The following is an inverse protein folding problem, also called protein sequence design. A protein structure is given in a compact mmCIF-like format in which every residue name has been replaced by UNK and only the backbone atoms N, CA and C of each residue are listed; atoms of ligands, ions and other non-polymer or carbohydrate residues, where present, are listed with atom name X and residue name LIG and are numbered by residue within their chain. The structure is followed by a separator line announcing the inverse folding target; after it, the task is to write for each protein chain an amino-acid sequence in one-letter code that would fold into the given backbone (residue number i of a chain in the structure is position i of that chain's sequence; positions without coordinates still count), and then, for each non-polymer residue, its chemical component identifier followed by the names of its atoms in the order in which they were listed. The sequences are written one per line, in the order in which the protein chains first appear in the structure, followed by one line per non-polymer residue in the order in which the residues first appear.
data_IF_296873729383
#
_entry.id   IF_296873729383
#
_cell.length_a   1.000
_cell.length_b   1.000
_cell.length_c   1.000
_cell.angle_alpha   90.00
_cell.angle_beta   90.00
_cell.angle_gamma   90.00
#
_symmetry.space_group_name_H-M   'P 1'
#
loop_
_entity.id
_entity.type
_entity.pdbx_description
1 polymer ?
#
# COMPACT_ATOMS: atom_id res chain seq x y z
N UNK A 1 13.39 -11.09 -30.49
CA UNK A 1 11.98 -11.18 -29.91
C UNK A 1 10.90 -10.16 -30.36
N UNK A 2 9.03 -10.87 -30.69
CA UNK A 2 8.23 -10.22 -31.22
C UNK A 2 8.27 -8.90 -30.26
N UNK A 3 7.98 -7.90 -30.55
CA UNK A 3 7.51 -6.52 -29.02
C UNK A 3 5.83 -6.04 -29.88
N UNK A 4 5.24 -6.03 -29.21
CA UNK A 4 3.81 -5.33 -29.07
C UNK A 4 4.35 -4.20 -28.72
N UNK A 5 4.95 -3.03 -28.31
CA UNK A 5 5.44 -1.90 -28.10
C UNK A 5 6.87 -2.51 -27.88
N UNK A 6 7.64 -1.42 -29.68
CA UNK A 6 9.31 -1.49 -29.62
C UNK A 6 9.60 -0.56 -28.30
N UNK A 7 10.99 -0.68 -28.15
CA UNK A 7 11.69 0.08 -26.95
C UNK A 7 11.66 1.41 -27.01
N UNK A 8 11.43 2.04 -26.40
CA UNK A 8 11.59 3.34 -26.15
C UNK A 8 13.17 4.17 -25.42
N UNK A 9 12.78 5.21 -25.18
CA UNK A 9 14.03 5.95 -25.16
C UNK A 9 14.65 5.85 -23.60
N UNK A 10 13.57 5.74 -22.69
CA UNK A 10 13.80 4.62 -21.52
C UNK A 10 14.04 3.43 -21.71
N UNK A 11 14.35 2.46 -22.41
CA UNK A 11 15.28 1.36 -22.42
C UNK A 11 13.48 0.44 -22.17
N UNK A 12 12.21 0.73 -22.43
CA UNK A 12 11.27 -0.08 -21.72
C UNK A 12 10.77 -0.29 -23.33
N UNK A 13 10.51 -1.60 -23.05
CA UNK A 13 9.09 -2.31 -23.95
C UNK A 13 8.17 -3.40 -23.47
N UNK A 14 7.16 -3.50 -24.49
CA UNK A 14 6.29 -4.46 -24.28
C UNK A 14 6.46 -5.46 -24.85
N UNK A 15 6.86 -6.82 -24.23
CA UNK A 15 6.77 -7.88 -25.47
C UNK A 15 5.28 -8.15 -25.66
N UNK A 16 5.20 -9.29 -26.17
CA UNK A 16 3.74 -9.92 -27.31
C UNK A 16 2.46 -10.34 -26.11
N UNK A 17 3.30 -10.84 -25.16
CA UNK A 17 2.02 -10.96 -23.49
C UNK A 17 1.74 -9.93 -22.92
N UNK A 18 2.43 -8.56 -23.18
CA UNK A 18 1.54 -7.73 -22.81
C UNK A 18 2.55 -7.21 -21.43
N UNK A 19 3.78 -7.67 -21.25
CA UNK A 19 4.51 -7.56 -20.19
C UNK A 19 5.74 -6.53 -20.35
N UNK A 20 5.87 -5.58 -19.76
CA UNK A 20 6.81 -4.48 -19.50
C UNK A 20 8.12 -5.04 -19.06
N UNK A 21 9.23 -4.53 -20.37
CA UNK A 21 10.65 -4.91 -19.86
C UNK A 21 11.53 -4.24 -19.76
N UNK A 22 12.43 -4.17 -19.22
CA UNK A 22 13.49 -3.04 -19.18
C UNK A 22 14.71 -3.73 -19.93
N UNK A 23 15.58 -3.31 -21.05
CA UNK A 23 17.33 -3.61 -21.36
C UNK A 23 18.06 -3.65 -20.34
N UNK A 24 19.01 -4.79 -19.67
CA UNK A 24 20.39 -4.42 -18.74
C UNK A 24 21.44 -3.54 -19.10
N UNK A 25 21.52 -3.17 -20.75
CA UNK A 25 21.98 -1.80 -20.95
C UNK A 25 21.94 -0.83 -20.71
N UNK A 26 20.12 -0.35 -20.64
CA UNK A 26 19.81 0.95 -20.20
C UNK A 26 20.14 0.68 -18.65
N UNK A 27 19.98 0.18 -18.00
CA UNK A 27 20.52 0.01 -16.42
C UNK A 27 21.95 0.58 -16.34
N UNK A 28 22.58 0.13 -16.82
CA UNK A 28 24.14 0.26 -17.37
C UNK A 28 23.96 1.98 -17.42
N UNK A 29 23.77 2.39 -18.46
CA UNK A 29 23.77 3.69 -18.58
C UNK A 29 23.42 5.17 -17.94
N UNK A 30 21.91 4.15 -17.10
CA UNK A 30 21.40 5.41 -16.42
C UNK A 30 21.81 5.39 -14.71
N UNK A 31 22.95 4.53 -14.76
CA UNK A 31 23.23 4.37 -13.07
C UNK A 31 24.98 4.18 -13.24
N UNK A 32 25.83 5.09 -14.24
CA UNK A 32 26.98 5.02 -14.81
C UNK A 32 27.92 3.88 -14.36
N UNK A 33 27.12 2.67 -14.41
CA UNK A 33 28.04 1.34 -14.60
C UNK A 33 28.21 0.38 -15.96
N UNK A 34 29.58 0.26 -16.10
CA UNK A 34 29.85 -0.80 -16.75
C UNK A 34 28.51 -2.03 -17.26
N UNK A 35 28.20 -2.04 -18.44
CA UNK A 35 27.57 -3.18 -18.55
C UNK A 35 28.09 -4.71 -18.67
N UNK A 36 29.02 -5.26 -18.12
CA UNK A 36 29.57 -6.29 -18.10
C UNK A 36 29.27 -6.35 -16.29
N UNK A 37 29.55 -5.22 -15.79
CA UNK A 37 29.42 -5.25 -14.12
C UNK A 37 27.87 -5.83 -13.75
N UNK A 38 26.93 -5.05 -14.71
CA UNK A 38 25.38 -5.32 -14.69
C UNK A 38 25.17 -6.87 -15.04
N UNK A 39 25.91 -7.60 -16.20
CA UNK A 39 25.76 -8.43 -16.31
C UNK A 39 26.20 -9.59 -15.44
N UNK A 40 27.52 -9.33 -14.87
CA UNK A 40 27.65 -10.24 -13.46
C UNK A 40 27.06 -9.87 -12.51
N UNK A 41 26.38 -9.07 -12.04
CA UNK A 41 25.59 -9.12 -11.09
C UNK A 41 24.07 -10.02 -11.69
N UNK A 42 23.69 -9.81 -12.64
CA UNK A 42 22.01 -10.71 -12.73
C UNK A 42 22.39 -12.17 -13.23
N UNK A 43 24.07 -12.27 -13.70
CA UNK A 43 24.33 -14.02 -13.38
C UNK A 43 24.52 -14.37 -12.34
N UNK A 44 24.36 -13.47 -11.02
CA UNK A 44 25.17 -14.03 -9.87
C UNK A 44 23.82 -14.14 -9.15
N UNK A 45 22.39 -13.79 -9.47
CA UNK A 45 21.59 -13.73 -9.12
C UNK A 45 20.61 -14.50 -9.85
N UNK A 46 20.98 -15.33 -10.85
CA UNK A 46 20.97 -16.39 -11.69
C UNK A 46 21.43 -17.58 -11.33
N UNK A 47 22.41 -17.80 -10.46
CA UNK A 47 23.31 -18.80 -10.25
C UNK A 47 22.44 -19.34 -8.95
N UNK A 48 22.93 -20.84 -9.44
CA UNK A 48 22.78 -22.02 -8.31
C UNK A 48 22.75 -21.87 -6.66
N UNK A 49 23.61 -20.94 -6.92
CA UNK A 49 24.45 -20.91 -5.24
C UNK A 49 23.83 -19.23 -4.66
N UNK A 50 22.50 -18.64 -5.81
CA UNK A 50 21.82 -17.30 -5.22
C UNK A 50 20.77 -18.35 -4.29
N UNK A 51 20.07 -17.50 -3.53
CA UNK A 51 19.23 -17.38 -2.82
C UNK A 51 17.78 -17.61 -3.38
N UNK A 52 17.58 -17.52 -4.42
CA UNK A 52 16.67 -17.45 -5.36
C UNK A 52 15.90 -17.99 -6.24
N UNK A 53 14.55 -18.54 -6.12
CA UNK A 53 13.90 -19.86 -7.07
C UNK A 53 14.23 -19.79 -8.40
N UNK A 54 14.52 -21.12 -9.26
CA UNK A 54 14.93 -20.96 -10.78
C UNK A 54 14.04 -20.31 -11.09
N UNK A 55 12.44 -21.01 -10.53
CA UNK A 55 10.77 -19.73 -11.37
C UNK A 55 11.27 -18.41 -11.46
N UNK A 56 11.58 -17.74 -9.89
CA UNK A 56 11.72 -16.60 -9.36
C UNK A 56 12.66 -15.85 -11.27
N UNK A 57 13.82 -16.19 -10.97
CA UNK A 57 14.70 -16.11 -11.45
C UNK A 57 14.78 -16.02 -13.40
N UNK A 58 13.84 -17.26 -13.66
CA UNK A 58 13.91 -17.21 -15.29
C UNK A 58 12.05 -16.36 -15.48
N UNK A 59 11.56 -16.28 -14.42
CA UNK A 59 10.32 -15.09 -14.93
C UNK A 59 10.97 -13.48 -15.30
N UNK A 60 11.90 -13.24 -14.51
CA UNK A 60 12.05 -12.01 -14.15
C UNK A 60 13.36 -11.72 -15.13
N UNK A 61 14.04 -12.41 -15.67
CA UNK A 61 15.32 -12.76 -16.87
C UNK A 61 15.65 -12.79 -17.21
N UNK A 62 15.47 -12.62 -18.77
CA UNK A 62 15.17 -13.40 -19.70
C UNK A 62 16.32 -12.90 -20.56
N UNK A 63 17.41 -13.78 -20.86
CA UNK A 63 18.34 -13.71 -21.71
C UNK A 63 18.18 -13.11 -23.05
N UNK A 64 18.68 -12.27 -23.85
CA UNK A 64 18.84 -11.53 -25.38
C UNK A 64 20.39 -11.22 -25.75
N UNK A 65 19.92 -10.51 -26.85
CA UNK A 65 21.40 -9.92 -27.63
C UNK A 65 21.01 -8.89 -28.52
N UNK A 66 22.12 -8.31 -28.52
CA UNK A 66 21.95 -6.99 -29.21
C UNK A 66 23.02 -6.92 -30.15
N UNK A 67 23.05 -5.83 -31.06
CA UNK A 67 24.44 -5.46 -31.81
C UNK A 67 24.92 -4.42 -31.46
N UNK A 68 26.01 -4.45 -30.74
CA UNK A 68 27.32 -3.11 -31.15
C UNK A 68 27.34 -2.18 -32.01
N UNK A 69 28.15 -1.05 -32.00
CA UNK A 69 28.46 0.08 -33.30
C UNK A 69 28.96 -0.82 -34.33
N UNK A 70 29.89 -2.09 -33.64
CA UNK A 70 30.76 -2.62 -34.73
C UNK A 70 30.07 -3.85 -35.59
N UNK A 71 28.70 -3.90 -35.07
CA UNK A 71 27.67 -4.95 -35.59
C UNK A 71 28.50 -6.62 -35.04
N UNK A 72 28.85 -6.76 -33.35
CA UNK A 72 28.97 -7.72 -33.17
C UNK A 72 28.37 -7.92 -32.10
N UNK A 73 27.13 -9.20 -32.20
CA UNK A 73 26.57 -9.50 -30.90
C UNK A 73 27.00 -9.82 -29.33
N UNK A 74 26.28 -9.30 -28.94
CA UNK A 74 26.77 -9.34 -27.54
C UNK A 74 25.20 -9.41 -26.60
N UNK A 75 25.65 -10.04 -25.41
CA UNK A 75 24.98 -10.35 -24.58
C UNK A 75 23.92 -9.24 -23.82
N UNK A 76 22.47 -9.18 -23.89
CA UNK A 76 22.17 -9.00 -22.74
C UNK A 76 20.93 -9.29 -21.66
N UNK A 77 20.33 -8.48 -21.33
CA UNK A 77 18.86 -9.47 -20.15
C UNK A 77 17.61 -8.16 -20.50
N UNK A 78 16.69 -9.51 -20.85
CA UNK A 78 15.45 -8.45 -20.72
C UNK A 78 14.61 -8.57 -19.69
N UNK A 79 14.55 -7.82 -18.31
CA UNK A 79 14.18 -8.15 -16.96
C UNK A 79 12.50 -7.23 -16.89
N UNK A 80 11.92 -7.71 -15.72
CA UNK A 80 10.77 -7.67 -15.96
C UNK A 80 10.31 -6.47 -14.79
N UNK A 81 9.90 -5.47 -13.81
CA UNK A 81 9.83 -4.28 -13.41
C UNK A 81 10.62 -4.78 -11.53
N UNK A 82 10.49 -6.50 -11.43
CA UNK A 82 11.08 -6.87 -10.30
C UNK A 82 12.10 -7.33 -10.35
N UNK A 83 12.73 -8.02 -11.43
CA UNK A 83 14.02 -8.39 -11.99
C UNK A 83 14.87 -6.89 -11.95
N UNK A 84 14.54 -5.57 -12.69
CA UNK A 84 15.13 -4.67 -12.30
C UNK A 84 15.39 -3.85 -11.34
N UNK A 85 14.49 -4.03 -10.49
CA UNK A 85 14.60 -3.63 -8.30
C UNK A 85 15.29 -4.44 -8.11
N UNK A 86 15.31 -5.67 -7.86
CA UNK A 86 16.40 -6.53 -7.31
C UNK A 86 17.87 -5.74 -7.83
N UNK A 87 18.24 -5.65 -9.24
CA UNK A 87 19.46 -5.72 -9.83
C UNK A 87 19.92 -4.24 -8.91
N UNK A 88 19.11 -3.41 -8.76
CA UNK A 88 19.34 -1.59 -8.51
C UNK A 88 19.27 -1.86 -6.51
N UNK A 89 18.98 -2.38 -5.98
CA UNK A 89 18.72 -2.78 -4.79
C UNK A 89 20.06 -3.17 -4.54
N UNK A 90 20.91 -4.00 -5.11
CA UNK A 90 22.33 -4.01 -5.10
C UNK A 90 23.28 -3.23 -5.30
N UNK A 91 23.12 -2.25 -6.18
CA UNK A 91 23.50 -1.04 -6.86
C UNK A 91 23.96 -0.26 -5.36
N UNK A 92 25.69 0.17 -5.38
CA UNK A 92 26.26 0.87 -4.51
C UNK A 92 26.81 2.60 -5.08
N UNK A 93 26.47 3.54 -4.05
CA UNK A 93 26.67 5.01 -4.82
C UNK A 93 25.90 6.03 -4.55
N UNK A 94 26.22 7.36 -4.74
CA UNK A 94 25.40 8.11 -4.40
C UNK A 94 24.38 8.37 -5.26
N UNK A 95 23.82 8.11 -6.56
CA UNK A 95 23.30 7.87 -7.54
C UNK A 95 22.36 6.79 -6.95
N UNK A 96 22.91 5.28 -6.71
CA UNK A 96 22.10 4.21 -6.72
C UNK A 96 21.22 4.75 -5.60
N UNK A 97 21.81 5.21 -4.44
CA UNK A 97 21.66 5.67 -3.02
C UNK A 97 19.28 6.64 -3.27
N UNK A 98 20.48 7.63 -4.38
CA UNK A 98 18.92 8.44 -4.52
C UNK A 98 18.13 8.23 -5.14
N UNK A 99 18.28 6.84 -6.41
CA UNK A 99 16.96 5.99 -6.78
C UNK A 99 16.28 5.22 -5.68
N UNK A 100 17.07 4.81 -4.65
CA UNK A 100 16.48 3.81 -3.87
C UNK A 100 15.46 4.56 -2.96
N UNK A 101 15.34 5.70 -2.62
CA UNK A 101 15.18 6.57 -1.84
C UNK A 101 13.91 7.05 -2.92
N UNK A 102 14.26 7.70 -3.96
CA UNK A 102 13.07 7.74 -4.85
C UNK A 102 11.98 6.54 -5.22
N UNK A 103 12.49 5.32 -5.16
CA UNK A 103 12.06 4.37 -5.37
C UNK A 103 11.01 3.86 -4.08
N UNK A 104 11.82 4.39 -2.88
CA UNK A 104 10.75 3.88 -1.79
C UNK A 104 9.56 5.00 -1.66
N UNK A 105 10.23 6.32 -2.07
CA UNK A 105 9.17 7.29 -1.98
C UNK A 105 7.98 7.42 -2.56
N UNK A 106 8.10 6.68 -3.82
CA UNK A 106 7.18 6.97 -4.77
C UNK A 106 6.43 5.59 -4.11
N UNK A 107 6.81 4.16 -3.76
CA UNK A 107 5.94 3.21 -3.10
C UNK A 107 5.18 3.70 -1.91
N UNK A 108 5.87 4.44 -0.74
CA UNK A 108 5.30 5.42 -0.05
C UNK A 108 3.91 6.11 -0.51
N UNK A 109 4.08 7.03 -1.32
CA UNK A 109 2.91 7.30 -1.95
C UNK A 109 2.31 6.72 -2.91
N UNK A 110 2.37 5.70 -3.79
CA UNK A 110 1.38 4.45 -3.69
C UNK A 110 0.84 3.96 -3.04
N UNK A 111 1.44 3.89 -1.41
CA UNK A 111 0.67 3.19 -0.33
C UNK A 111 -0.37 4.15 0.37
N UNK A 112 0.11 5.26 0.32
CA UNK A 112 -0.52 6.64 0.64
C UNK A 112 -1.98 6.62 0.02
N UNK A 113 -2.08 6.54 -1.54
CA UNK A 113 -2.83 6.66 -2.72
C UNK A 113 -3.60 5.17 -2.15
N UNK A 114 -3.22 4.27 -2.38
CA UNK A 114 -3.93 2.90 -1.95
C UNK A 114 -4.55 3.22 -0.73
N UNK A 115 -4.15 3.45 0.70
CA UNK A 115 -4.65 3.78 1.48
C UNK A 115 -6.35 4.99 1.58
N UNK A 116 -5.67 5.96 0.55
CA UNK A 116 -7.15 6.78 0.19
C UNK A 116 -7.47 6.36 -0.97
N UNK A 117 -7.81 5.53 -1.85
CA UNK A 117 -8.53 4.78 -2.72
C UNK A 117 -9.29 3.82 -1.79
N UNK A 118 -8.49 2.72 -1.15
CA UNK A 118 -9.24 2.04 -0.56
C UNK A 118 -10.27 1.99 0.87
N UNK A 119 -10.41 3.35 0.95
CA UNK A 119 -11.76 3.64 1.65
C UNK A 119 -11.91 3.74 3.27
N UNK A 120 -10.63 4.93 3.80
CA UNK A 120 -10.57 5.56 4.88
C UNK A 120 -10.61 7.15 5.32
N UNK A 121 -11.21 7.44 4.68
CA UNK A 121 -11.46 8.80 4.63
C UNK A 121 -11.91 8.96 5.88
N UNK A 122 -12.59 7.94 6.29
CA UNK A 122 -13.48 7.91 7.88
C UNK A 122 -13.01 7.52 8.83
N UNK A 123 -11.84 6.83 9.07
CA UNK A 123 -10.97 6.59 10.38
C UNK A 123 -10.08 7.04 10.52
N UNK A 124 -9.80 7.03 11.67
CA UNK A 124 -8.45 8.04 12.43
C UNK A 124 -7.25 7.57 12.25
N UNK A 125 -5.96 8.70 11.88
CA UNK A 125 -4.87 7.62 11.50
C UNK A 125 -4.53 6.99 12.81
N UNK A 126 -4.40 6.76 13.78
CA UNK A 126 -3.73 6.33 14.68
C UNK A 126 -4.91 4.98 15.21
N UNK A 127 -5.99 4.83 14.82
CA UNK A 127 -6.09 3.78 15.10
C UNK A 127 -6.00 3.11 13.43
N UNK A 128 -5.78 3.16 12.44
CA UNK A 128 -5.42 2.68 10.92
C UNK A 128 -3.80 1.88 11.81
N UNK A 129 -3.27 2.63 12.14
CA UNK A 129 -1.76 2.63 12.13
C UNK A 129 -2.20 1.15 14.11
N UNK A 130 -2.92 1.11 14.89
CA UNK A 130 -3.49 0.27 15.61
C UNK A 130 -3.85 -1.07 15.35
N UNK A 131 -4.42 -1.55 14.46
CA UNK A 131 -4.88 -1.94 13.42
C UNK A 131 -3.65 -3.24 12.58
N UNK A 132 -2.77 -2.43 12.43
CA UNK A 132 -1.67 -2.64 11.30
C UNK A 132 -0.41 -3.40 12.30
N UNK A 133 -0.44 -2.67 13.61
CA UNK A 133 0.63 -3.42 14.77
C UNK A 133 -0.47 -4.67 15.15
N UNK A 134 -1.95 -4.81 15.54
CA UNK A 134 -2.14 -5.64 15.61
C UNK A 134 -2.55 -7.00 14.77
N UNK A 135 -2.22 -7.00 13.35
CA UNK A 135 -1.99 -7.86 12.44
C UNK A 135 -0.79 -8.02 11.87
N UNK A 136 -0.31 -9.33 12.16
CA UNK A 136 1.05 -9.50 10.98
C UNK A 136 0.76 -9.30 9.55
N UNK A 137 -0.46 -9.53 8.75
CA UNK A 137 -1.09 -9.12 7.77
C UNK A 137 -1.91 -8.60 7.87
N UNK A 138 -2.33 -6.63 7.79
CA UNK A 138 -3.43 -6.36 8.05
C UNK A 138 -4.51 -6.44 6.50
N UNK A 139 -5.55 -7.50 6.81
CA UNK A 139 -6.35 -7.21 5.19
C UNK A 139 -7.38 -6.04 5.20
N UNK A 140 -8.03 -5.88 4.25
CA UNK A 140 -8.97 -4.57 4.39
C UNK A 140 -10.38 -4.81 4.78
N UNK A 141 -11.04 -6.10 5.48
CA UNK A 141 -12.01 -6.09 6.17
C UNK A 141 -11.73 -5.95 7.38
N UNK A 142 -10.99 -5.90 7.93
CA UNK A 142 -10.27 -5.46 9.18
C UNK A 142 -10.81 -4.37 9.52
N UNK A 143 -10.23 -3.12 8.73
CA UNK A 143 -10.73 -1.44 9.05
C UNK A 143 -12.11 -1.49 8.74
N UNK A 144 -12.76 -2.15 7.79
CA UNK A 144 -14.45 -1.87 7.14
C UNK A 144 -15.11 -2.57 8.50
N UNK A 145 -14.42 -3.40 9.32
CA UNK A 145 -15.14 -4.09 10.37
C UNK A 145 -15.29 -2.89 11.82
N UNK A 146 -14.29 -2.66 11.99
CA UNK A 146 -13.81 -1.73 12.82
C UNK A 146 -14.99 -0.51 12.70
N UNK A 147 -14.55 0.09 11.31
CA UNK A 147 -15.20 1.49 10.95
C UNK A 147 -16.94 1.18 10.96
N UNK A 148 -17.02 -0.82 10.73
CA UNK A 148 -18.87 -0.55 10.63
C UNK A 148 -19.57 -1.02 12.55
N UNK A 149 -18.22 -1.20 12.98
CA UNK A 149 -18.71 -1.24 14.23
C UNK A 149 -19.40 -0.37 15.11
N UNK A 150 -18.17 0.79 14.82
CA UNK A 150 -18.35 2.12 15.58
C UNK A 150 -19.65 3.03 14.89
N UNK A 151 -19.85 2.87 13.69
CA UNK A 151 -21.13 3.28 12.64
C UNK A 151 -21.98 2.55 13.65
N UNK A 152 -22.31 1.45 13.94
CA UNK A 152 -23.64 0.92 14.78
C UNK A 152 -23.56 1.86 16.22
N UNK A 153 -22.73 1.93 16.94
CA UNK A 153 -22.27 2.63 17.87
C UNK A 153 -23.05 4.06 17.82
N UNK A 154 -22.88 4.76 16.76
CA UNK A 154 -22.76 6.36 16.62
C UNK A 154 -24.03 6.58 15.87
N UNK A 155 -24.27 5.75 15.16
CA UNK A 155 -25.15 6.41 14.15
C UNK A 155 -26.26 5.02 14.03
N UNK A 156 -26.01 3.88 15.00
CA UNK A 156 -27.31 2.93 15.22
C UNK A 156 -27.58 2.02 13.59
N UNK A 157 -26.80 2.03 12.64
CA UNK A 157 -26.62 1.25 11.36
C UNK A 157 -25.63 1.53 10.99
N UNK A 158 -25.00 0.10 9.61
CA UNK A 158 -24.09 0.03 8.90
C UNK A 158 -23.68 1.33 8.20
N UNK A 159 -22.45 1.61 7.57
CA UNK A 159 -22.19 2.72 5.97
C UNK A 159 -23.30 2.64 4.97
N UNK A 160 -23.41 1.29 4.79
CA UNK A 160 -24.06 0.80 4.10
C UNK A 160 -25.38 1.16 3.92
N UNK A 161 -26.55 0.51 4.88
CA UNK A 161 -27.62 1.14 5.54
C UNK A 161 -28.31 2.36 5.47
N UNK A 162 -26.79 3.35 5.93
CA UNK A 162 -27.01 5.05 6.09
C UNK A 162 -27.31 5.41 4.72
N UNK A 163 -26.31 4.84 4.00
CA UNK A 163 -26.34 5.88 2.51
C UNK A 163 -27.78 5.11 1.81
N UNK A 164 -27.98 3.95 2.03
CA UNK A 164 -29.77 3.52 1.72
C UNK A 164 -30.72 4.77 2.25
N UNK A 165 -30.70 4.89 3.20
CA UNK A 165 -31.64 5.52 3.88
C UNK A 165 -31.34 7.11 3.64
N UNK A 166 -30.44 7.35 3.28
CA UNK A 166 -30.29 9.27 3.54
C UNK A 166 -30.12 9.39 1.79
N UNK A 167 -30.35 8.11 0.59
CA UNK A 167 -30.24 8.29 -0.64
C UNK A 167 -28.73 8.98 -1.56
N UNK A 168 -27.72 8.59 -0.39
CA UNK A 168 -26.58 9.43 -0.80
C UNK A 168 -25.75 7.82 -1.94
N UNK A 169 -24.80 8.37 -2.37
CA UNK A 169 -24.04 7.63 -3.62
C UNK A 169 -22.58 6.64 -2.31
N UNK A 170 -22.54 5.96 -3.41
CA UNK A 170 -21.53 5.03 -2.52
C UNK A 170 -20.76 5.35 -2.43
N UNK A 171 -20.07 6.45 -2.87
CA UNK A 171 -18.65 6.85 -3.05
C UNK A 171 -18.72 8.37 -1.95
N UNK A 172 -19.86 8.79 -1.14
CA UNK A 172 -20.01 9.41 -0.72
C UNK A 172 -19.74 9.53 0.86
N UNK A 173 -19.06 10.43 1.77
CA UNK A 173 -18.73 10.03 2.94
C UNK A 173 -19.54 10.18 3.84
N UNK A 174 -20.15 9.44 5.06
CA UNK A 174 -20.96 9.42 5.29
C UNK A 174 -20.53 10.45 6.76
N UNK A 175 -19.59 10.28 7.45
CA UNK A 175 -19.13 12.07 8.02
C UNK A 175 -19.61 13.24 7.54
N UNK A 176 -19.57 13.38 6.02
CA UNK A 176 -20.20 15.41 5.70
C UNK A 176 -22.05 15.25 6.53
N UNK A 177 -22.25 14.45 6.71
CA UNK A 177 -24.37 14.12 6.80
C UNK A 177 -24.31 14.19 8.33
N UNK A 178 -23.05 13.96 9.45
CA UNK A 178 -23.21 13.32 10.62
C UNK A 178 -23.40 14.72 11.20
N UNK A 179 -24.17 15.01 12.58
CA UNK A 179 -24.04 16.27 13.53
C UNK A 179 -23.13 16.00 13.90
N UNK A 180 -22.85 17.24 14.82
CA UNK A 180 -22.01 18.04 15.62
C UNK A 180 -21.46 16.67 16.91
N UNK A 181 -22.55 16.30 17.36
CA UNK A 181 -22.49 15.08 18.97
C UNK A 181 -22.14 14.30 17.99
N UNK A 182 -22.60 13.77 16.69
CA UNK A 182 -22.14 12.32 16.30
C UNK A 182 -20.83 12.12 15.94
N UNK A 183 -20.25 13.64 15.28
CA UNK A 183 -18.74 13.55 14.76
C UNK A 183 -18.03 13.59 15.83
N UNK A 184 -18.23 14.06 16.51
CA UNK A 184 -17.44 14.15 18.03
C UNK A 184 -17.24 12.82 19.05
N UNK A 185 -18.37 12.15 19.16
CA UNK A 185 -18.52 10.84 19.50
C UNK A 185 -17.88 9.61 18.54
N UNK A 186 -17.94 9.73 17.41
CA UNK A 186 -17.24 8.89 16.38
C UNK A 186 -15.82 9.31 16.61
N UNK A 187 -15.22 10.00 16.98
CA UNK A 187 -13.81 10.67 17.31
C UNK A 187 -13.52 10.78 18.51
N UNK A 188 -13.91 10.64 19.43
CA UNK A 188 -13.58 9.88 20.81
C UNK A 188 -13.49 8.69 20.77
N UNK A 189 -14.36 7.75 19.86
CA UNK A 189 -14.78 5.96 20.15
C UNK A 189 -13.63 6.10 19.37
N UNK A 190 -13.07 6.50 18.44
CA UNK A 190 -11.79 5.92 17.80
C UNK A 190 -10.84 6.06 18.27
N UNK A 191 -10.32 7.34 19.09
CA UNK A 191 -9.26 7.33 20.08
C UNK A 191 -8.93 6.12 21.05
N UNK A 192 -10.51 5.81 21.60
CA UNK A 192 -10.49 4.82 22.81
C UNK A 192 -10.20 3.35 22.25
N UNK A 193 -10.75 3.28 21.19
CA UNK A 193 -10.76 1.82 20.32
C UNK A 193 -8.97 1.67 19.64
N UNK A 194 -8.31 2.44 19.47
CA UNK A 194 -6.65 2.54 18.90
C UNK A 194 -6.10 1.72 20.15
N UNK A 195 -6.41 2.09 21.70
CA UNK A 195 -5.58 1.00 22.62
C UNK A 195 -6.11 -0.12 23.02
N UNK A 196 -7.53 -0.19 22.50
CA UNK A 196 -8.24 -1.52 22.71
C UNK A 196 -7.66 -2.33 21.66
N UNK A 197 -7.79 -1.88 20.62
CA UNK A 197 -7.29 -2.89 19.40
C UNK A 197 -6.25 -3.83 19.66
N UNK A 198 -4.88 -3.15 20.47
CA UNK A 198 -3.67 -3.70 20.65
C UNK A 198 -3.84 -4.38 22.20
N UNK A 199 -5.04 -4.51 23.06
CA UNK A 199 -5.10 -4.97 24.37
C UNK A 199 -6.03 -6.25 24.55
N UNK A 200 -7.48 -5.81 23.38
CA UNK A 200 -8.03 -6.99 23.38
C UNK A 200 -8.68 -7.22 21.86
N UNK A 201 -8.34 -8.68 21.40
CA UNK A 201 -8.37 -9.04 20.54
C UNK A 201 -9.73 -9.19 19.95
N UNK A 202 -10.49 -10.06 20.67
CA UNK A 202 -11.86 -10.27 20.71
C UNK A 202 -12.65 -8.83 20.41
N UNK A 203 -13.46 -8.51 19.00
CA UNK A 203 -14.30 -7.39 18.90
C UNK A 203 -15.62 -7.52 19.41
N UNK A 204 -16.41 -8.54 19.86
CA UNK A 204 -17.34 -8.46 20.55
C UNK A 204 -17.07 -8.04 22.19
N UNK A 205 -15.82 -8.15 23.21
CA UNK A 205 -15.19 -7.52 24.28
C UNK A 205 -15.35 -6.20 23.80
N UNK A 206 -14.51 -5.75 22.62
CA UNK A 206 -14.01 -4.24 22.33
C UNK A 206 -15.27 -3.48 22.09
N UNK A 207 -16.24 -4.24 21.13
CA UNK A 207 -18.11 -3.41 20.98
C UNK A 207 -18.64 -3.06 22.26
N UNK A 208 -18.47 -3.73 23.28
CA UNK A 208 -19.41 -3.99 24.71
C UNK A 208 -18.29 -3.12 25.45
N UNK A 209 -17.36 -2.59 25.42
CA UNK A 209 -16.24 -1.41 26.19
C UNK A 209 -16.23 -0.07 25.48
N UNK A 210 -16.14 -0.07 24.41
CA UNK A 210 -16.86 1.06 23.58
C UNK A 210 -18.17 1.09 24.02
N UNK A 211 -19.73 0.47 23.60
CA UNK A 211 -20.87 0.92 23.70
C UNK A 211 -20.83 1.66 25.56
N UNK A 212 -20.26 1.22 26.64
CA UNK A 212 -20.08 1.43 27.50
C UNK A 212 -19.54 2.88 27.59
N UNK A 213 -18.11 3.07 26.68
CA UNK A 213 -17.54 4.56 26.87
C UNK A 213 -18.42 5.46 25.93
N UNK A 214 -19.23 5.16 24.76
CA UNK A 214 -20.29 5.81 24.28
C UNK A 214 -21.21 6.45 25.20
N UNK A 215 -21.90 5.46 26.21
CA UNK A 215 -22.97 5.71 27.28
C UNK A 215 -22.07 6.73 28.25
N UNK A 216 -20.81 6.73 28.43
CA UNK A 216 -20.50 7.47 29.46
C UNK A 216 -20.15 8.85 28.89
N UNK A 217 -19.63 9.10 27.55
CA UNK A 217 -19.64 10.23 26.72
C UNK A 217 -20.74 11.43 26.62
N UNK A 218 -21.95 10.26 26.02
CA UNK A 218 -23.40 10.93 26.38
C UNK A 218 -23.65 11.57 27.74
N UNK A 219 -23.72 10.67 28.94
CA UNK A 219 -24.47 11.49 30.20
C UNK A 219 -23.25 12.56 30.55
N UNK A 220 -21.98 12.67 30.24
CA UNK A 220 -21.27 13.89 30.70
C UNK A 220 -21.10 14.87 29.58
N UNK A 221 -21.90 14.82 28.29
CA UNK A 221 -22.58 16.11 27.56
C UNK A 221 -24.13 16.39 28.38
N UNK A 222 -24.88 15.83 29.06
CA UNK A 222 -25.79 16.30 29.55
C UNK A 222 -25.77 17.82 30.45
N UNK A 223 -26.48 18.61 30.30
CA UNK A 223 -26.40 19.76 31.23
C UNK A 223 -27.07 19.52 32.68
N UNK A 224 -26.34 19.40 33.80
CA UNK A 224 -26.81 19.57 34.84
C UNK A 224 -28.01 20.27 35.19
N UNK A 225 -28.67 19.89 35.76
CA UNK A 225 -30.12 20.76 35.97
C UNK A 225 -29.82 21.13 37.40
N UNK A 226 -29.14 22.21 37.72
CA UNK A 226 -28.72 23.03 38.91
C UNK A 226 -30.47 22.61 39.24
N UNK A 227 -31.14 21.99 40.28
CA UNK A 227 -32.09 22.53 41.03
C UNK A 227 -32.60 23.68 41.35
N UNK A 228 -33.03 24.91 40.86
CA UNK A 228 -33.33 25.98 40.99
C UNK A 228 -34.43 25.95 42.66
N UNK A 229 -33.30 26.73 43.91
CA UNK A 229 -33.34 27.00 44.91
C UNK A 229 -34.96 27.86 44.99
#
# INVERSE_FOLDING_TARGET
MKSLIPMNECGLMADTKGMVRVDSRFVAERFGKEHKNVLRIIKGICSDESGYSQEFTELNFEPSKYLDPTGRRLPCYMMTREGFALVVMGFTGPEADRFKEWFINRFKAMERQLIALQGNRDMHPVLTDAIRMAHVVPKPYHYSNELNMLNRIVIGMTAKKYREAYGLSKDEPIRAHMTADQLELMDYLQRMDCGLVLSEPDIHKRQAKLEWCAMEHRAAMMPVEHPTA
#
